data_IF_104024743783
#
_entry.id   IF_104024743783
#
_cell.length_a   1.000
_cell.length_b   1.000
_cell.length_c   1.000
_cell.angle_alpha   90.00
_cell.angle_beta   90.00
_cell.angle_gamma   90.00
#
_symmetry.space_group_name_H-M   'P 1'
#
loop_
_entity.id
_entity.type
_entity.pdbx_description
1 polymer ?
#
# COMPACT_ATOMS: atom_id res chain seq x y z
N UNK A 1 0.02 -6.91 -2.23
CA UNK A 1 -1.33 -6.07 -3.35
C UNK A 1 -1.95 -7.56 -4.29
N UNK A 2 -0.89 -8.04 -4.94
CA UNK A 2 -1.72 -9.08 -5.86
C UNK A 2 -2.48 -9.83 -5.33
N UNK A 3 -2.40 -10.61 -4.32
CA UNK A 3 -3.05 -11.81 -3.58
C UNK A 3 -4.18 -11.22 -2.68
N UNK A 4 -3.63 -10.06 -2.42
CA UNK A 4 -5.21 -9.49 -1.71
C UNK A 4 -6.12 -9.02 -2.72
N UNK A 5 -5.81 -8.06 -3.98
CA UNK A 5 -6.66 -8.12 -5.12
C UNK A 5 -7.36 -9.13 -5.90
N UNK A 6 -6.40 -10.49 -5.87
CA UNK A 6 -7.07 -11.52 -6.46
C UNK A 6 -7.65 -12.02 -6.09
N UNK A 7 -7.48 -12.12 -4.51
CA UNK A 7 -8.55 -12.57 -3.38
C UNK A 7 -10.20 -12.09 -3.13
N UNK A 8 -9.79 -10.88 -3.58
CA UNK A 8 -11.15 -9.88 -3.62
C UNK A 8 -11.69 -9.64 -4.68
N UNK A 9 -11.04 -10.47 -5.88
CA UNK A 9 -12.00 -10.47 -7.18
C UNK A 9 -12.66 -11.50 -7.03
N UNK A 10 -11.85 -12.70 -6.90
CA UNK A 10 -12.42 -14.33 -6.84
C UNK A 10 -13.89 -14.04 -5.68
N UNK A 11 -13.69 -13.31 -4.74
CA UNK A 11 -14.87 -13.43 -3.34
C UNK A 11 -16.17 -12.84 -3.95
N UNK A 12 -15.67 -12.45 -5.04
CA UNK A 12 -17.06 -10.95 -5.28
C UNK A 12 -17.24 -11.76 -6.79
N UNK A 13 -16.50 -12.60 -7.56
CA UNK A 13 -16.94 -13.43 -8.86
C UNK A 13 -16.60 -12.82 -10.17
N UNK A 14 -15.37 -11.99 -9.74
CA UNK A 14 -14.97 -11.32 -10.84
C UNK A 14 -13.93 -12.11 -11.45
N UNK A 15 -13.03 -12.31 -12.81
CA UNK A 15 -12.13 -12.09 -13.14
C UNK A 15 -11.12 -11.18 -12.99
N UNK A 16 -9.98 -11.69 -13.56
CA UNK A 16 -9.09 -10.16 -12.89
C UNK A 16 -7.55 -10.60 -13.47
N UNK A 17 -7.09 -9.37 -14.74
CA UNK A 17 -5.57 -9.63 -15.54
C UNK A 17 -4.84 -8.52 -14.79
N UNK A 18 -3.89 -9.12 -14.90
CA UNK A 18 -2.89 -8.18 -13.75
C UNK A 18 -1.53 -8.25 -14.39
N UNK A 19 -1.65 -6.47 -14.37
CA UNK A 19 -0.41 -5.59 -14.86
C UNK A 19 0.83 -5.66 -13.97
N UNK A 20 1.93 -6.55 -13.83
CA UNK A 20 2.51 -6.53 -12.71
C UNK A 20 3.78 -4.92 -13.21
N UNK A 21 4.35 -4.27 -12.19
CA UNK A 21 5.54 -3.60 -11.75
C UNK A 21 6.33 -4.14 -12.37
N UNK A 22 7.15 -4.01 -13.53
CA UNK A 22 8.52 -4.51 -14.35
C UNK A 22 8.95 -5.50 -13.28
N UNK A 23 9.72 -4.65 -12.35
CA UNK A 23 10.81 -4.80 -11.12
C UNK A 23 10.18 -6.15 -10.25
N UNK A 24 8.90 -6.02 -9.99
CA UNK A 24 8.12 -6.92 -9.14
C UNK A 24 7.54 -7.96 -10.07
N UNK A 25 7.46 -8.23 -11.33
CA UNK A 25 7.19 -9.15 -12.48
C UNK A 25 6.99 -10.80 -11.87
N UNK A 26 8.10 -11.29 -11.65
CA UNK A 26 8.25 -12.29 -10.79
C UNK A 26 7.63 -12.77 -9.92
N UNK A 27 7.95 -11.82 -9.01
CA UNK A 27 7.28 -12.14 -7.79
C UNK A 27 5.63 -12.47 -7.99
N UNK A 28 5.10 -11.15 -8.54
CA UNK A 28 3.97 -10.98 -8.68
C UNK A 28 2.72 -12.03 -10.10
N UNK A 29 3.86 -12.79 -10.37
CA UNK A 29 3.12 -13.96 -11.50
C UNK A 29 3.40 -14.98 -10.20
N UNK A 30 4.68 -15.07 -9.41
CA UNK A 30 4.58 -16.48 -8.85
C UNK A 30 2.92 -16.41 -7.68
N UNK A 31 3.19 -15.23 -7.10
CA UNK A 31 2.00 -15.42 -6.10
C UNK A 31 0.23 -15.60 -6.68
N UNK A 32 0.25 -14.87 -7.93
CA UNK A 32 -0.92 -14.94 -8.96
C UNK A 32 -1.15 -16.18 -9.19
N UNK A 33 0.01 -17.80 -9.93
CA UNK A 33 -0.55 -18.95 -10.00
C UNK A 33 -0.65 -19.77 -8.75
N UNK A 34 -0.11 -19.09 -7.88
CA UNK A 34 -0.45 -20.03 -6.52
C UNK A 34 -1.57 -19.67 -6.16
N UNK A 35 -2.54 -18.75 -6.35
CA UNK A 35 -3.85 -18.38 -6.55
C UNK A 35 -4.98 -19.31 -7.07
N UNK A 36 -4.62 -19.39 -8.22
CA UNK A 36 -4.72 -19.49 -9.53
C UNK A 36 -5.16 -21.28 -9.39
N UNK A 37 -4.22 -21.81 -9.11
CA UNK A 37 -3.85 -23.21 -8.66
C UNK A 37 -4.84 -23.43 -7.44
N UNK A 38 -4.56 -23.28 -6.59
CA UNK A 38 -5.66 -23.57 -5.62
C UNK A 38 -7.55 -22.92 -5.74
N UNK A 39 -7.67 -21.90 -6.21
CA UNK A 39 -8.65 -21.60 -6.98
C UNK A 39 -9.34 -22.33 -7.96
N UNK A 40 -8.95 -22.86 -9.06
CA UNK A 40 -9.25 -24.17 -9.70
C UNK A 40 -9.29 -25.67 -8.70
N UNK A 41 -8.59 -25.77 -8.08
CA UNK A 41 -8.55 -26.74 -7.38
C UNK A 41 -9.90 -27.12 -6.62
N UNK A 42 -10.55 -25.96 -6.22
CA UNK A 42 -11.66 -25.50 -5.67
C UNK A 42 -12.93 -25.29 -6.47
N UNK A 43 -12.66 -25.36 -7.96
CA UNK A 43 -14.18 -25.56 -9.23
C UNK A 43 -13.80 -24.26 -9.73
N UNK A 44 -13.01 -22.95 -9.78
CA UNK A 44 -12.90 -22.37 -10.46
C UNK A 44 -12.73 -22.05 -11.52
N UNK A 45 -13.35 -21.36 -12.88
CA UNK A 45 -12.61 -21.68 -14.26
C UNK A 45 -10.81 -21.79 -14.54
N UNK A 46 -10.28 -22.15 -15.28
CA UNK A 46 -8.86 -21.55 -15.19
C UNK A 46 -8.56 -20.64 -15.79
N UNK A 47 -9.18 -19.34 -16.58
CA UNK A 47 -9.13 -18.29 -16.95
C UNK A 47 -9.30 -17.54 -16.15
N UNK A 48 -9.44 -17.53 -14.79
CA UNK A 48 -10.17 -16.56 -13.84
C UNK A 48 -9.16 -15.56 -13.26
N UNK A 49 -8.25 -15.92 -13.44
CA UNK A 49 -7.13 -15.22 -12.97
C UNK A 49 -5.88 -15.25 -14.42
N UNK A 50 -5.92 -13.96 -14.62
CA UNK A 50 -4.61 -13.69 -15.85
C UNK A 50 -3.65 -12.84 -15.43
N UNK A 51 -2.31 -12.40 -16.08
CA UNK A 51 -1.30 -11.55 -16.18
C UNK A 51 -0.80 -11.07 -17.49
N UNK A 52 0.57 -10.01 -17.35
CA UNK A 52 1.03 -9.81 -18.69
C UNK A 52 2.02 -10.14 -18.29
N UNK A 53 2.75 -10.92 -19.27
CA UNK A 53 4.14 -11.16 -19.10
C UNK A 53 5.38 -10.44 -19.32
N UNK A 54 4.82 -9.61 -20.38
CA UNK A 54 6.08 -8.63 -20.86
C UNK A 54 4.75 -7.01 -20.79
N UNK A 55 5.35 -6.47 -19.63
CA UNK A 55 4.28 -5.13 -19.02
C UNK A 55 4.65 -3.99 -19.76
N UNK A 56 4.32 -3.29 -20.54
CA UNK A 56 4.42 -1.99 -21.04
C UNK A 56 3.38 -1.18 -20.93
N UNK A 57 3.53 0.34 -21.21
CA UNK A 57 2.76 1.67 -20.68
C UNK A 57 1.69 1.23 -21.80
N UNK A 58 1.76 1.20 -22.91
CA UNK A 58 0.60 0.66 -23.75
C UNK A 58 -0.05 -0.54 -23.53
N UNK A 59 0.23 -1.40 -23.11
CA UNK A 59 -0.25 -2.79 -22.45
C UNK A 59 -1.20 -2.28 -21.90
N UNK A 60 -0.88 -1.63 -20.36
CA UNK A 60 -1.72 -1.12 -19.05
C UNK A 60 -2.84 -0.31 -19.28
N UNK A 61 -2.39 0.95 -20.51
CA UNK A 61 -3.21 1.42 -20.85
C UNK A 61 -4.72 0.79 -21.31
N UNK A 62 -4.01 0.19 -22.90
CA UNK A 62 -4.96 -0.66 -23.28
C UNK A 62 -5.99 -1.28 -22.33
N UNK A 63 -5.49 -2.36 -21.30
CA UNK A 63 -6.11 -3.09 -20.26
C UNK A 63 -6.94 -1.95 -19.68
N UNK A 64 -6.45 -0.75 -19.22
CA UNK A 64 -7.43 -0.27 -18.94
C UNK A 64 -8.52 0.46 -19.44
N UNK A 65 -8.74 0.98 -20.92
CA UNK A 65 -9.84 0.71 -21.61
C UNK A 65 -10.60 -0.04 -22.11
N UNK A 66 -10.34 -1.54 -21.62
CA UNK A 66 -10.92 -2.68 -21.93
C UNK A 66 -11.69 -3.57 -20.89
N UNK A 67 -10.94 -2.90 -20.00
CA UNK A 67 -11.63 -3.42 -18.16
C UNK A 67 -12.86 -3.07 -17.98
N UNK A 68 -13.72 -3.59 -17.07
CA UNK A 68 -15.03 -3.00 -16.68
C UNK A 68 -14.99 -2.62 -15.26
N UNK A 69 -13.67 -2.81 -14.80
CA UNK A 69 -13.44 -2.15 -13.59
C UNK A 69 -11.93 -2.14 -13.21
N UNK A 70 -11.00 -1.23 -12.67
CA UNK A 70 -10.03 -0.95 -12.78
C UNK A 70 -9.59 -0.34 -11.20
N UNK A 71 -8.84 -1.53 -10.42
CA UNK A 71 -8.03 -1.99 -9.00
C UNK A 71 -6.60 -1.21 -9.54
N UNK A 72 -6.05 0.25 -9.69
CA UNK A 72 -5.09 1.17 -9.84
C UNK A 72 -4.33 0.90 -8.37
N UNK A 73 -3.12 0.49 -7.77
CA UNK A 73 -2.17 0.88 -6.74
C UNK A 73 -0.89 1.14 -7.55
N UNK A 74 -0.21 2.72 -7.33
CA UNK A 74 0.65 3.06 -7.80
C UNK A 74 1.11 4.59 -6.97
N UNK A 75 2.31 4.99 -7.90
CA UNK A 75 2.30 6.37 -7.45
C UNK A 75 1.02 7.33 -8.52
N UNK A 76 1.48 8.79 -8.22
CA UNK A 76 0.29 9.69 -8.57
C UNK A 76 -0.13 9.41 -10.13
N UNK A 77 0.83 9.37 -11.17
CA UNK A 77 0.55 9.09 -12.38
C UNK A 77 -0.33 7.76 -12.86
N UNK A 78 0.30 6.98 -12.80
CA UNK A 78 -0.71 5.67 -12.52
C UNK A 78 -1.96 5.87 -12.04
N UNK A 79 -2.65 6.64 -10.99
CA UNK A 79 -3.51 6.67 -10.36
C UNK A 79 -4.74 7.58 -11.35
N UNK A 80 -3.83 8.70 -11.72
CA UNK A 80 -4.37 9.51 -12.96
C UNK A 80 -4.85 9.38 -14.13
N UNK A 81 -3.56 7.89 -14.34
CA UNK A 81 -4.00 7.36 -15.77
C UNK A 81 -5.69 6.57 -15.35
N UNK A 82 -5.40 5.43 -14.44
CA UNK A 82 -6.47 4.63 -14.27
C UNK A 82 -8.26 5.41 -14.20
N UNK A 83 -7.84 7.27 -13.74
CA UNK A 83 -9.20 7.71 -13.41
C UNK A 83 -9.39 8.61 -14.73
N UNK A 84 -8.52 8.58 -15.70
CA UNK A 84 -8.52 9.28 -17.06
C UNK A 84 -8.69 8.12 -18.53
N UNK A 85 -9.49 6.90 -17.70
CA UNK A 85 -9.30 5.72 -18.76
C UNK A 85 -10.87 5.84 -19.59
N UNK A 86 -11.70 6.99 -18.38
CA UNK A 86 -13.21 6.65 -19.32
C UNK A 86 -14.32 5.24 -18.37
N UNK A 87 -13.54 4.53 -17.68
CA UNK A 87 -14.06 3.55 -17.06
C UNK A 87 -13.98 3.58 -15.07
N UNK A 88 -14.98 2.95 -14.84
CA UNK A 88 -14.53 2.81 -13.20
C UNK A 88 -13.53 2.49 -12.80
N UNK A 89 -13.04 3.45 -11.58
CA UNK A 89 -11.35 2.79 -11.08
C UNK A 89 -11.71 3.66 -9.48
N UNK A 90 -11.04 2.40 -8.95
CA UNK A 90 -10.51 1.81 -8.02
C UNK A 90 -8.99 2.58 -7.44
N UNK A 91 -8.63 3.56 -7.34
CA UNK A 91 -7.27 4.12 -7.68
C UNK A 91 -7.04 4.50 -5.71
N UNK A 92 -5.61 3.94 -5.88
CA UNK A 92 -4.89 3.94 -4.55
C UNK A 92 -3.22 4.67 -4.98
N UNK A 93 -3.18 5.98 -4.29
CA UNK A 93 -1.54 6.65 -4.76
C UNK A 93 -1.12 6.61 -2.98
N UNK A 94 -0.17 6.98 -3.17
CA UNK A 94 0.93 7.74 -1.94
C UNK A 94 -0.46 7.97 -0.79
N UNK A 95 -0.26 7.10 0.27
CA UNK A 95 -0.82 7.29 1.81
C UNK A 95 -0.59 8.69 2.64
N UNK A 96 -1.08 8.76 3.36
CA UNK A 96 -0.60 9.91 4.37
C UNK A 96 -1.64 9.25 5.67
N UNK A 97 -1.41 8.34 5.92
CA UNK A 97 -1.68 7.50 7.47
C UNK A 97 -1.34 8.46 8.52
N UNK A 98 -2.36 8.70 9.27
CA UNK A 98 -2.44 9.07 11.17
C UNK A 98 -3.01 8.68 11.70
N UNK A 99 -1.97 8.23 12.74
CA UNK A 99 -2.79 7.38 14.06
C UNK A 99 -2.85 8.63 15.49
N UNK A 100 -4.36 8.18 15.67
CA UNK A 100 -4.57 8.99 16.94
C UNK A 100 -4.34 8.09 18.55
N UNK A 101 -3.59 8.75 19.06
CA UNK A 101 -3.85 8.26 20.81
C UNK A 101 -4.41 9.21 21.31
N UNK A 102 -5.28 8.68 21.91
CA UNK A 102 -6.17 9.19 23.12
C UNK A 102 -5.72 9.13 24.05
N UNK A 103 -6.05 9.55 25.84
CA UNK A 103 -6.27 9.45 26.90
C UNK A 103 -6.13 7.80 27.23
N UNK A 104 -7.28 7.68 26.49
CA UNK A 104 -7.69 5.40 26.94
C UNK A 104 -7.16 5.18 26.57
N UNK A 105 -5.82 5.24 26.18
CA UNK A 105 -5.07 4.25 24.99
C UNK A 105 -3.74 3.98 25.69
N UNK A 106 -3.40 2.07 26.06
CA UNK A 106 -2.48 1.42 26.28
C UNK A 106 -1.39 2.35 25.55
N UNK A 107 -0.41 3.50 26.37
CA UNK A 107 0.74 4.13 25.76
C UNK A 107 1.72 2.98 25.07
N UNK A 108 1.94 2.28 25.93
CA UNK A 108 3.10 1.38 25.91
C UNK A 108 3.06 0.54 24.76
N UNK A 109 1.80 0.15 24.42
CA UNK A 109 1.37 -1.05 23.15
C UNK A 109 0.82 0.34 22.27
N UNK A 110 0.55 1.08 22.26
CA UNK A 110 0.11 2.44 20.91
C UNK A 110 1.50 2.89 20.38
N UNK A 111 2.94 3.04 20.81
CA UNK A 111 3.73 3.76 20.71
C UNK A 111 4.10 2.30 19.98
N UNK A 112 4.67 1.17 20.97
CA UNK A 112 5.33 0.36 20.28
C UNK A 112 4.96 -0.45 18.79
N UNK A 113 3.11 -0.43 18.61
CA UNK A 113 2.45 -0.75 17.27
C UNK A 113 2.84 0.37 16.45
N UNK A 114 3.15 1.62 17.00
CA UNK A 114 3.56 2.91 15.82
C UNK A 114 4.89 2.26 15.32
N UNK A 115 5.50 2.32 16.36
CA UNK A 115 6.99 2.59 15.70
C UNK A 115 7.55 0.65 14.86
N UNK A 116 6.37 -0.33 15.02
CA UNK A 116 6.59 -1.50 14.70
C UNK A 116 6.25 -1.21 13.19
N UNK A 117 5.28 -0.71 12.89
CA UNK A 117 4.25 -0.50 11.76
C UNK A 117 5.11 0.18 10.85
N UNK A 118 5.53 1.76 11.46
CA UNK A 118 6.28 2.55 10.48
C UNK A 118 8.11 1.99 10.27
N UNK A 119 8.73 1.29 10.90
CA UNK A 119 9.64 0.62 10.85
C UNK A 119 9.66 -0.46 9.60
N UNK A 120 8.50 -1.16 9.51
CA UNK A 120 8.23 -2.18 8.53
C UNK A 120 8.37 -2.10 7.34
N UNK A 121 9.15 -2.17 6.35
CA UNK A 121 10.02 -2.23 4.95
C UNK A 121 10.82 -0.93 4.94
N UNK A 122 11.42 -0.71 6.44
CA UNK A 122 11.96 1.14 5.87
C UNK A 122 10.75 2.33 6.07
N UNK A 123 9.94 2.02 6.20
CA UNK A 123 9.08 2.92 6.21
C UNK A 123 8.39 3.00 4.82
N UNK A 124 8.28 2.02 3.90
CA UNK A 124 8.10 2.62 2.19
C UNK A 124 6.72 1.96 1.98
N UNK A 125 6.30 1.40 3.18
CA UNK A 125 4.92 1.09 2.66
C UNK A 125 3.71 1.75 2.36
N UNK A 126 2.79 2.60 1.69
CA UNK A 126 1.77 3.31 1.70
C UNK A 126 0.67 3.46 2.91
N UNK A 127 0.81 2.26 3.36
CA UNK A 127 0.06 1.94 4.81
C UNK A 127 0.25 2.26 5.88
N UNK A 128 2.15 2.69 6.22
CA UNK A 128 2.86 3.12 7.16
C UNK A 128 1.85 4.33 7.60
N UNK A 129 2.01 4.73 9.37
CA UNK A 129 1.81 5.80 9.91
C UNK A 129 2.33 7.41 9.49
N UNK A 130 2.29 7.98 9.08
CA UNK A 130 3.14 9.33 8.80
C UNK A 130 3.02 10.53 9.25
N UNK A 131 1.79 10.41 10.83
CA UNK A 131 1.90 11.45 11.47
C UNK A 131 0.89 10.40 12.72
N UNK A 132 1.26 11.36 14.41
CA UNK A 132 0.53 10.92 15.09
C UNK A 132 0.26 11.92 16.23
N UNK A 133 -1.66 11.89 15.78
CA UNK A 133 -2.20 12.88 16.65
C UNK A 133 -2.47 12.45 17.99
N UNK A 134 -2.06 13.06 18.95
CA UNK A 134 -2.00 12.64 20.43
C UNK A 134 -2.76 13.63 21.04
N UNK A 135 -3.60 13.54 21.96
CA UNK A 135 -4.49 14.34 22.43
C UNK A 135 -4.01 14.77 23.82
N UNK A 136 -3.72 16.21 24.75
CA UNK A 136 -2.84 17.04 25.06
C UNK A 136 -2.66 16.29 26.76
N UNK A 137 -3.34 15.55 26.58
CA UNK A 137 -3.02 15.22 28.67
C UNK A 137 -2.17 14.53 28.46
N UNK A 138 -1.70 13.32 27.37
CA UNK A 138 -0.84 12.33 27.01
C UNK A 138 0.26 12.55 26.32
N UNK A 139 0.41 13.76 25.80
CA UNK A 139 1.53 14.33 25.15
C UNK A 139 2.60 13.89 25.17
N UNK A 140 3.03 14.70 26.20
CA UNK A 140 4.52 14.71 27.12
C UNK A 140 4.69 13.10 27.52
N UNK A 141 3.62 12.18 27.52
CA UNK A 141 4.00 10.68 28.08
C UNK A 141 4.30 10.00 26.57
N UNK A 142 3.75 10.07 25.59
CA UNK A 142 3.71 9.62 24.61
C UNK A 142 4.91 10.22 23.62
N UNK A 143 5.24 11.06 23.70
CA UNK A 143 6.77 11.51 23.00
C UNK A 143 7.99 10.95 23.98
N UNK A 144 7.71 10.98 25.46
CA UNK A 144 8.92 10.49 26.39
C UNK A 144 8.76 9.10 25.90
N UNK A 145 8.22 8.14 25.49
CA UNK A 145 8.13 6.49 25.49
C UNK A 145 9.01 6.72 23.96
N UNK A 146 7.92 7.03 22.79
CA UNK A 146 9.02 7.28 22.01
C UNK A 146 10.33 7.30 21.71
N UNK A 147 10.56 8.62 22.38
CA UNK A 147 12.32 8.60 23.02
C UNK A 147 12.83 6.96 23.47
N UNK A 148 12.38 6.31 24.87
CA UNK A 148 13.08 5.70 25.36
C UNK A 148 12.90 4.19 24.85
N UNK A 149 12.56 4.33 23.20
CA UNK A 149 11.94 3.21 22.52
C UNK A 149 13.20 3.51 21.32
N UNK A 150 13.97 4.37 21.52
CA UNK A 150 15.01 4.87 20.32
C UNK A 150 14.73 5.65 19.48
N UNK A 151 13.29 6.41 19.44
CA UNK A 151 13.03 7.13 18.57
C UNK A 151 14.00 8.90 18.71
N UNK A 152 14.31 9.17 17.67
CA UNK A 152 14.93 10.60 18.09
C UNK A 152 13.75 11.65 17.42
N UNK A 153 13.71 12.33 17.93
CA UNK A 153 12.90 14.12 18.02
C UNK A 153 13.84 15.10 17.47
N UNK A 154 13.44 14.94 16.27
CA UNK A 154 14.59 15.92 15.32
C UNK A 154 13.80 17.55 16.04
N UNK A 155 15.12 18.58 16.20
CA UNK A 155 15.13 19.55 16.15
C UNK A 155 14.67 20.37 14.94
N UNK A 156 14.07 21.54 14.79
CA UNK A 156 13.84 22.37 13.23
C UNK A 156 15.40 22.27 11.97
N UNK A 157 16.16 22.87 12.74
CA UNK A 157 17.79 22.49 11.71
C UNK A 157 18.10 21.21 11.62
N UNK A 158 18.03 19.66 12.31
CA UNK A 158 17.86 18.82 12.25
C UNK A 158 16.83 18.36 11.03
N UNK A 159 15.35 18.82 11.28
CA UNK A 159 14.11 18.49 10.38
C UNK A 159 14.70 19.07 8.78
N UNK A 160 15.19 20.59 8.50
CA UNK A 160 15.48 20.40 7.52
C UNK A 160 16.56 19.91 6.44
N UNK A 161 17.79 19.80 7.55
CA UNK A 161 18.84 18.64 7.10
C UNK A 161 18.04 17.63 5.98
N UNK A 162 17.41 16.56 7.17
CA UNK A 162 16.61 15.70 6.67
C UNK A 162 16.24 15.91 5.68
N UNK A 163 15.12 16.75 5.46
CA UNK A 163 14.58 17.14 4.46
C UNK A 163 15.55 17.21 2.57
N UNK A 164 16.15 18.03 3.53
CA UNK A 164 17.28 18.37 2.00
C UNK A 164 18.36 17.10 1.46
N UNK A 165 17.78 16.20 2.49
CA UNK A 165 19.13 14.76 2.04
C UNK A 165 17.69 13.39 1.28
N UNK A 166 16.35 13.90 1.77
CA UNK A 166 15.12 12.93 1.57
C UNK A 166 14.60 13.37 0.15
N UNK A 167 14.49 14.59 -0.09
CA UNK A 167 13.83 15.52 -1.08
C UNK A 167 14.30 15.80 -2.28
N UNK A 168 15.60 14.95 -2.64
CA UNK A 168 16.12 15.38 -3.76
C UNK A 168 15.36 14.66 -5.44
#
# INVERSE_FOLDING_TARGET
TAIFKTLICLKTRNGIIISPHPRAKGCTIAAAKVVLEAAVAAGAPEDIIAWVDVPSLELTNQLMREADLILATGGPGMVKAAYSSGKPALGVGPGNTPAIIDDSANLLLAVSSVIHSKTFDNGMICASEQSVVVVDSVYEAVKAEFVNRGCHILTDEEAEKVRGTILI
#
